data_IF_306022022860
#
_entry.id   IF_306022022860
#
_cell.length_a   1.000
_cell.length_b   1.000
_cell.length_c   1.000
_cell.angle_alpha   90.00
_cell.angle_beta   90.00
_cell.angle_gamma   90.00
#
_symmetry.space_group_name_H-M   'P 1'
#
loop_
_entity.id
_entity.type
_entity.pdbx_description
1 polymer ?
#
# COMPACT_ATOMS: atom_id res chain seq x y z
N UNK A 1 -25.38 0.61 -13.44
CA UNK A 1 -26.19 0.35 -12.23
C UNK A 1 -25.83 -0.95 -11.67
N UNK A 2 -25.16 -1.73 -11.21
CA UNK A 2 -24.94 -3.09 -10.56
C UNK A 2 -23.38 -3.47 -10.04
N UNK A 3 -23.48 -3.50 -9.10
CA UNK A 3 -22.13 -3.66 -7.97
C UNK A 3 -22.14 -3.40 -6.82
N UNK A 4 -22.84 -3.35 -6.16
CA UNK A 4 -23.87 -3.36 -4.55
C UNK A 4 -22.16 -3.88 -4.13
N UNK A 5 -21.21 -3.75 -3.89
CA UNK A 5 -20.04 -4.25 -3.06
C UNK A 5 -20.00 -3.27 -2.05
N UNK A 6 -20.35 -3.34 -0.71
CA UNK A 6 -20.36 -1.94 -0.04
C UNK A 6 -19.14 -1.55 0.19
N UNK A 7 -18.91 -0.23 -0.45
CA UNK A 7 -18.04 1.04 0.03
C UNK A 7 -17.42 0.97 1.60
N UNK A 8 -18.61 0.01 2.37
CA UNK A 8 -18.09 -0.09 4.19
C UNK A 8 -17.69 -0.58 4.33
N UNK A 9 -16.91 -1.54 3.29
CA UNK A 9 -15.71 -2.92 3.57
C UNK A 9 -14.42 -2.27 3.19
N UNK A 10 -14.24 -1.04 2.62
CA UNK A 10 -12.54 -0.90 2.34
C UNK A 10 -12.23 -0.45 3.36
N UNK A 11 -12.92 0.29 4.58
CA UNK A 11 -12.01 0.72 5.89
C UNK A 11 -11.68 0.06 6.75
N UNK A 12 -12.50 -1.49 6.78
CA UNK A 12 -11.85 -2.51 7.39
C UNK A 12 -10.35 -2.64 7.13
N UNK A 13 -10.46 -3.27 6.01
CA UNK A 13 -9.13 -3.60 4.65
C UNK A 13 -8.14 -2.97 5.47
N UNK A 14 -8.56 -1.21 5.16
CA UNK A 14 -6.90 -0.73 5.06
C UNK A 14 -6.32 -0.51 6.52
N UNK A 15 -7.83 -0.47 7.63
CA UNK A 15 -7.09 -0.69 8.98
C UNK A 15 -6.50 -2.10 9.44
N UNK A 16 -7.14 -2.99 8.71
CA UNK A 16 -6.18 -4.78 9.26
C UNK A 16 -4.89 -4.43 8.65
N UNK A 17 -4.65 -3.87 7.35
CA UNK A 17 -3.29 -3.57 6.59
C UNK A 17 -2.39 -2.85 7.50
N UNK A 18 -2.65 -1.60 7.68
CA UNK A 18 -1.96 -0.75 8.95
C UNK A 18 -1.94 -1.42 9.93
N UNK A 19 -2.89 -2.07 10.55
CA UNK A 19 -2.51 -2.45 11.91
C UNK A 19 -1.03 -4.32 11.40
N UNK A 20 -1.09 -4.84 10.33
CA UNK A 20 -0.18 -5.81 10.00
C UNK A 20 1.14 -5.10 9.95
N UNK A 21 1.09 -4.02 9.15
CA UNK A 21 2.04 -3.49 8.63
C UNK A 21 3.23 -2.66 9.70
N UNK A 22 2.14 -2.01 10.83
CA UNK A 22 2.80 -2.13 12.02
C UNK A 22 3.69 -2.78 12.63
N UNK A 23 2.86 -4.03 13.13
CA UNK A 23 3.85 -5.51 13.34
C UNK A 23 4.94 -5.59 12.66
N UNK A 24 5.29 -6.14 11.44
CA UNK A 24 6.24 -5.85 10.65
C UNK A 24 7.21 -4.98 10.68
N UNK A 25 6.65 -3.55 10.98
CA UNK A 25 7.48 -2.89 11.34
C UNK A 25 8.44 -2.75 12.78
N UNK A 26 8.12 -3.12 14.00
CA UNK A 26 8.23 -3.69 14.82
C UNK A 26 9.09 -4.61 15.17
N UNK A 27 9.17 -5.46 14.20
CA UNK A 27 9.91 -6.78 13.83
C UNK A 27 11.20 -6.40 12.89
N UNK A 28 10.91 -5.60 12.37
CA UNK A 28 12.35 -5.53 11.02
C UNK A 28 13.02 -4.32 11.63
N UNK A 29 12.90 -3.32 12.04
CA UNK A 29 13.38 -2.23 12.69
C UNK A 29 14.51 -2.72 14.01
N UNK A 30 14.33 -3.49 15.17
CA UNK A 30 15.53 -4.49 15.70
C UNK A 30 16.21 -5.49 14.60
N UNK A 31 15.98 -6.03 13.54
CA UNK A 31 16.33 -6.82 12.51
C UNK A 31 17.62 -6.04 11.80
N UNK A 32 17.10 -4.79 11.45
CA UNK A 32 18.01 -3.68 10.96
C UNK A 32 18.91 -2.85 11.70
N UNK A 33 19.00 -3.11 12.93
CA UNK A 33 19.82 -2.88 14.21
C UNK A 33 20.75 -3.57 14.44
N UNK A 34 20.11 -4.95 13.95
CA UNK A 34 21.31 -6.01 14.60
C UNK A 34 22.19 -6.01 12.84
N UNK A 35 20.90 -6.12 12.24
CA UNK A 35 21.87 -6.06 10.74
C UNK A 35 23.26 -4.77 10.68
N UNK A 36 23.66 -3.48 11.41
CA UNK A 36 24.57 -2.86 11.70
C UNK A 36 25.48 -3.06 12.40
N UNK A 37 25.09 -4.28 13.58
CA UNK A 37 26.32 -4.40 14.24
C UNK A 37 26.81 -5.81 14.17
N UNK A 38 26.10 -6.61 13.26
CA UNK A 38 26.59 -7.72 13.19
C UNK A 38 27.74 -7.79 11.16
N UNK A 39 26.76 -7.28 9.98
CA UNK A 39 27.34 -7.22 9.20
C UNK A 39 27.35 -5.47 8.18
N UNK A 40 27.70 -4.77 9.25
CA UNK A 40 27.18 -3.31 7.97
C UNK A 40 27.92 -2.84 6.95
N UNK A 41 28.60 -3.63 6.52
CA UNK A 41 28.97 -4.12 5.02
C UNK A 41 27.67 -4.53 4.03
N UNK A 42 27.29 -5.16 4.72
CA UNK A 42 26.02 -6.31 3.55
C UNK A 42 25.05 -5.06 3.60
N UNK A 43 24.79 -3.56 4.00
CA UNK A 43 23.93 -2.74 3.73
C UNK A 43 24.00 -2.15 2.32
N UNK A 44 25.23 -1.63 1.59
CA UNK A 44 25.41 -1.17 0.79
C UNK A 44 25.19 -2.06 -0.64
N UNK A 45 25.54 -3.46 -0.25
CA UNK A 45 25.08 -4.37 -1.27
C UNK A 45 23.12 -4.66 -1.50
N UNK A 46 22.55 -4.58 0.03
CA UNK A 46 21.14 -5.01 -0.47
C UNK A 46 20.61 -3.53 -0.74
N UNK A 47 20.90 -2.59 -0.39
CA UNK A 47 20.80 -1.11 -1.43
C UNK A 47 20.87 -1.14 -2.88
N UNK A 48 22.07 -1.57 -3.53
CA UNK A 48 22.02 -1.67 -4.81
C UNK A 48 21.34 -2.86 -5.07
N UNK A 49 20.69 -3.75 -4.58
CA UNK A 49 19.99 -5.07 -5.17
C UNK A 49 18.31 -4.66 -5.26
N UNK A 50 18.12 -3.71 -4.22
CA UNK A 50 16.76 -3.57 -3.79
C UNK A 50 16.79 -1.95 -4.64
N UNK A 51 17.50 -1.23 -5.04
CA UNK A 51 17.54 -0.34 -5.96
C UNK A 51 17.22 -0.76 -7.44
N UNK A 52 18.17 -1.64 -7.38
CA UNK A 52 18.05 -2.18 -8.86
C UNK A 52 16.75 -2.99 -9.25
N UNK A 53 16.21 -3.69 -7.82
CA UNK A 53 14.93 -4.17 -8.77
C UNK A 53 13.77 -2.99 -8.33
N UNK A 54 13.51 -2.24 -7.58
CA UNK A 54 12.38 -1.11 -8.29
C UNK A 54 12.46 -0.16 -9.02
N UNK A 55 14.24 -0.07 -9.51
CA UNK A 55 14.04 0.11 -11.18
C UNK A 55 13.83 -0.23 -12.49
N UNK A 56 13.75 -2.33 -12.15
CA UNK A 56 13.28 -3.21 -12.86
C UNK A 56 11.46 -3.28 -12.53
N UNK A 57 10.93 -3.30 -11.59
CA UNK A 57 9.62 -3.34 -11.08
C UNK A 57 8.86 -1.86 -11.89
N UNK A 58 9.31 -1.05 -11.12
CA UNK A 58 9.12 0.46 -12.27
C UNK A 58 8.83 0.78 -13.23
N UNK A 59 10.67 0.28 -14.33
CA UNK A 59 10.03 0.13 -15.55
C UNK A 59 9.54 -1.20 -16.51
N UNK A 60 9.12 -1.80 -15.84
CA UNK A 60 8.27 -2.97 -16.54
C UNK A 60 6.54 -2.65 -15.81
N UNK A 61 6.21 -1.88 -15.36
CA UNK A 61 5.25 -1.28 -14.65
C UNK A 61 4.88 -0.13 -16.12
N UNK A 62 5.49 0.93 -16.01
CA UNK A 62 5.70 1.62 -17.10
C UNK A 62 5.62 1.40 -18.14
N UNK A 63 6.93 0.31 -18.99
CA UNK A 63 6.49 0.40 -19.85
C UNK A 63 5.45 -1.14 -20.30
N UNK A 64 4.85 -2.03 -19.86
CA UNK A 64 3.80 -2.65 -19.58
C UNK A 64 2.41 -1.98 -20.00
N UNK A 65 2.37 -0.95 -19.11
CA UNK A 65 1.45 0.17 -19.66
C UNK A 65 1.37 1.11 -21.27
N UNK A 66 2.33 1.33 -21.21
CA UNK A 66 2.54 1.92 -22.69
C UNK A 66 2.70 1.32 -23.76
N UNK A 67 3.60 0.32 -23.64
CA UNK A 67 4.17 -0.46 -25.18
C UNK A 67 2.69 -1.96 -25.14
N UNK A 68 1.77 -1.99 -24.24
CA UNK A 68 0.90 -3.13 -24.36
C UNK A 68 -0.09 -2.78 -23.29
N UNK A 69 -0.98 -1.64 -23.80
CA UNK A 69 -2.05 -0.94 -23.37
C UNK A 69 -3.53 -1.96 -23.87
N UNK A 70 -3.71 -3.23 -24.39
CA UNK A 70 -4.42 -4.05 -24.56
C UNK A 70 -4.38 -4.57 -23.76
N UNK A 71 -3.20 -5.04 -23.48
CA UNK A 71 -2.91 -6.57 -22.57
C UNK A 71 -3.34 -5.75 -21.14
N UNK A 72 -2.19 -4.51 -20.37
CA UNK A 72 -3.13 -4.22 -19.60
C UNK A 72 -4.56 -4.10 -19.29
N UNK A 73 -4.92 -3.61 -20.40
CA UNK A 73 -6.69 -3.69 -20.36
C UNK A 73 -7.42 -4.95 -20.01
N UNK A 74 -7.05 -5.83 -20.59
CA UNK A 74 -6.80 -7.59 -20.92
C UNK A 74 -6.67 -8.01 -18.98
N UNK A 75 -5.76 -7.90 -18.27
CA UNK A 75 -5.28 -7.92 -17.24
C UNK A 75 -6.42 -6.95 -16.11
N UNK A 76 -6.51 -5.88 -16.30
CA UNK A 76 -7.84 -4.97 -15.71
C UNK A 76 -9.19 -6.21 -15.65
N UNK A 77 -9.27 -6.01 -17.01
CA UNK A 77 -10.85 -6.59 -17.40
C UNK A 77 -10.62 -8.05 -16.78
N UNK A 78 -9.57 -8.52 -16.58
CA UNK A 78 -9.37 -10.13 -15.74
C UNK A 78 -9.66 -9.87 -14.17
N UNK A 79 -9.34 -8.78 -13.85
CA UNK A 79 -9.30 -8.80 -12.53
C UNK A 79 -10.45 -8.03 -12.14
N UNK A 80 -11.64 -7.34 -13.03
CA UNK A 80 -12.68 -7.40 -12.82
C UNK A 80 -13.64 -7.94 -12.97
N UNK A 81 -13.13 -9.30 -13.95
CA UNK A 81 -14.19 -10.38 -14.11
C UNK A 81 -13.72 -11.66 -12.41
N UNK A 82 -12.97 -11.57 -12.26
CA UNK A 82 -12.38 -12.58 -11.02
C UNK A 82 -13.73 -11.65 -9.79
N UNK A 83 -13.18 -10.49 -9.69
CA UNK A 83 -14.01 -9.50 -8.61
C UNK A 83 -15.62 -9.78 -9.16
N UNK A 84 -15.91 -9.81 -10.61
CA UNK A 84 -17.44 -10.04 -10.63
C UNK A 84 -17.83 -11.69 -10.38
N UNK A 85 -16.92 -12.28 -11.37
CA UNK A 85 -17.22 -13.96 -10.25
C UNK A 85 -16.80 -14.42 -8.99
N UNK A 86 -16.89 -13.60 -8.02
CA UNK A 86 -16.50 -13.93 -6.94
C UNK A 86 -17.79 -13.21 -6.10
N UNK A 87 -18.22 -12.33 -6.53
CA UNK A 87 -19.72 -12.00 -6.31
C UNK A 87 -20.78 -12.41 -6.70
N UNK A 88 -20.77 -13.55 -7.69
CA UNK A 88 -21.92 -14.06 -8.27
C UNK A 88 -21.79 -15.27 -7.94
N UNK A 89 -21.01 -16.15 -6.91
CA UNK A 89 -20.94 -17.57 -6.93
C UNK A 89 -20.98 -17.64 -4.85
N UNK A 90 -21.97 -17.88 -4.39
CA UNK A 90 -22.54 -18.01 -3.45
C UNK A 90 -21.35 -19.09 -2.28
N UNK A 91 -20.68 -20.17 -3.02
CA UNK A 91 -19.46 -21.00 -2.16
C UNK A 91 -18.29 -20.00 -2.56
N UNK A 92 -18.10 -18.70 -3.22
CA UNK A 92 -16.84 -18.29 -2.74
C UNK A 92 -17.27 -17.30 -1.13
N UNK A 93 -16.00 -18.13 -0.68
CA UNK A 93 -15.71 -17.37 0.68
C UNK A 93 -15.03 -15.75 1.11
N UNK A 94 -16.12 -14.99 0.55
CA UNK A 94 -15.97 -13.51 0.95
C UNK A 94 -14.69 -13.44 1.86
N UNK A 95 -14.52 -14.13 2.93
CA UNK A 95 -13.62 -13.46 4.19
C UNK A 95 -12.36 -14.27 3.95
N UNK A 96 -12.06 -15.16 2.99
CA UNK A 96 -10.87 -15.73 2.60
C UNK A 96 -9.85 -14.81 1.28
N UNK A 97 -11.52 -14.57 0.50
CA UNK A 97 -10.83 -13.70 -0.48
C UNK A 97 -10.24 -12.19 0.43
N UNK A 98 -10.83 -11.59 1.37
CA UNK A 98 -10.36 -10.33 2.04
C UNK A 98 -9.25 -10.32 2.94
N UNK A 99 -9.01 -11.89 3.54
CA UNK A 99 -7.91 -12.25 4.25
C UNK A 99 -6.86 -12.34 3.21
N UNK A 100 -7.04 -13.01 2.35
CA UNK A 100 -5.89 -13.30 0.81
C UNK A 100 -5.22 -11.65 0.75
N UNK A 101 -6.31 -11.05 0.24
CA UNK A 101 -5.61 -9.38 -0.09
C UNK A 101 -5.34 -9.02 0.95
N UNK A 102 -5.29 -8.62 2.38
CA UNK A 102 -5.00 -8.38 3.56
C UNK A 102 -3.87 -8.79 3.46
N UNK A 103 -3.09 -10.37 3.50
CA UNK A 103 -2.13 -10.96 3.70
C UNK A 103 -1.22 -10.69 2.73
N UNK A 104 -1.53 -10.37 1.34
CA UNK A 104 -1.01 -9.72 -0.21
C UNK A 104 -0.24 -8.33 0.15
N UNK A 105 -1.44 -7.41 0.58
CA UNK A 105 -1.06 -6.18 0.94
C UNK A 105 0.30 -6.13 1.90
N UNK A 106 0.24 -6.88 3.01
CA UNK A 106 1.15 -7.02 4.18
C UNK A 106 2.25 -6.82 3.59
N UNK A 107 2.56 -8.60 2.77
CA UNK A 107 3.96 -8.76 2.54
C UNK A 107 4.26 -7.60 1.15
N UNK A 108 3.64 -7.13 0.52
CA UNK A 108 4.01 -5.88 -0.36
C UNK A 108 5.00 -4.53 0.71
N UNK A 109 4.03 -4.58 1.39
CA UNK A 109 4.17 -3.17 2.65
C UNK A 109 5.89 -3.51 3.60
N UNK A 110 5.72 -5.21 3.69
CA UNK A 110 6.89 -5.69 4.55
C UNK A 110 8.09 -5.69 3.33
N UNK A 111 8.08 -5.82 2.30
CA UNK A 111 9.39 -5.44 1.56
C UNK A 111 9.51 -4.31 1.13
N UNK A 112 8.28 -2.99 0.96
CA UNK A 112 8.69 -1.69 0.74
C UNK A 112 9.48 -1.40 1.59
N UNK A 113 8.42 -1.69 3.22
CA UNK A 113 8.83 -1.05 4.36
C UNK A 113 10.57 -1.65 4.73
N UNK A 114 11.02 -2.64 4.32
CA UNK A 114 12.28 -2.99 4.84
C UNK A 114 12.88 -2.13 3.80
N UNK A 115 13.59 -1.81 2.61
CA UNK A 115 13.75 -0.82 1.61
C UNK A 115 13.77 0.27 2.03
N UNK A 116 13.03 0.62 3.15
CA UNK A 116 12.99 2.52 3.20
C UNK A 116 14.10 2.12 5.01
N UNK A 117 13.79 1.36 5.16
CA UNK A 117 14.23 1.29 6.43
C UNK A 117 16.01 0.86 6.28
N UNK A 118 16.28 0.30 4.99
CA UNK A 118 17.81 0.07 4.88
C UNK A 118 17.99 1.55 4.27
N UNK A 119 17.67 2.47 3.10
CA UNK A 119 17.76 3.46 2.89
C UNK A 119 17.89 4.63 4.28
N UNK A 120 17.23 4.59 5.08
CA UNK A 120 17.22 5.42 5.93
C UNK A 120 18.66 5.37 7.34
N UNK A 121 19.10 3.56 7.51
CA UNK A 121 20.11 3.39 8.22
C UNK A 121 20.95 3.29 7.58
N UNK A 122 21.37 3.63 5.75
CA UNK A 122 22.15 4.04 5.11
C UNK A 122 22.84 5.54 5.20
N UNK A 123 21.70 6.43 5.37
CA UNK A 123 21.89 7.77 5.62
C UNK A 123 22.25 8.56 6.53
N UNK A 124 21.72 7.56 8.38
CA UNK A 124 22.26 7.87 8.88
C UNK A 124 23.94 7.70 9.29
N UNK A 125 24.56 9.07 9.89
CA UNK A 125 25.90 8.66 9.74
C UNK A 125 26.28 7.07 11.04
N UNK A 126 27.55 7.01 10.40
CA UNK A 126 27.89 5.64 10.83
C UNK A 126 28.64 5.61 12.63
N UNK A 127 28.78 7.06 13.06
CA UNK A 127 29.54 7.10 14.39
C UNK A 127 28.32 7.37 15.09
N UNK A 128 27.38 7.62 15.03
CA UNK A 128 26.01 7.35 15.72
C UNK A 128 25.96 6.64 17.04
N UNK A 129 25.48 6.75 17.98
CA UNK A 129 25.05 5.57 18.88
C UNK A 129 24.09 4.93 18.51
N UNK A 130 24.14 3.62 19.16
CA UNK A 130 22.71 2.48 18.66
C UNK A 130 21.56 3.29 19.09
N UNK A 131 21.70 3.70 20.14
CA UNK A 131 20.46 4.15 20.64
C UNK A 131 19.61 5.49 19.97
N UNK A 132 20.23 6.15 19.33
CA UNK A 132 20.19 7.15 18.47
C UNK A 132 20.02 6.34 16.90
N UNK A 133 20.74 5.84 16.57
CA UNK A 133 20.07 4.78 15.41
C UNK A 133 18.67 4.32 15.45
N UNK A 134 18.39 3.73 16.87
CA UNK A 134 16.88 3.15 16.92
C UNK A 134 15.82 4.45 17.25
N UNK A 135 16.34 5.68 17.63
CA UNK A 135 15.08 6.01 18.00
C UNK A 135 15.00 6.85 16.36
N UNK A 136 15.81 7.08 15.89
CA UNK A 136 15.29 7.63 13.95
C UNK A 136 15.00 6.67 13.42
N UNK A 137 15.18 4.89 13.43
CA UNK A 137 14.47 3.83 12.69
C UNK A 137 13.09 4.21 13.30
N UNK A 138 12.81 4.03 14.59
CA UNK A 138 11.68 4.16 14.52
C UNK A 138 10.51 5.43 14.45
N UNK A 139 11.47 6.74 14.76
CA UNK A 139 10.74 7.42 13.94
C UNK A 139 10.14 7.46 12.74
N UNK A 140 11.13 6.97 11.88
CA UNK A 140 10.78 6.62 10.38
C UNK A 140 9.56 5.81 10.24
N UNK A 141 9.57 4.82 11.08
CA UNK A 141 8.76 3.72 10.84
C UNK A 141 7.44 3.66 11.16
N UNK A 142 7.46 4.88 12.25
CA UNK A 142 6.20 5.45 12.93
C UNK A 142 5.29 6.34 11.72
N UNK A 143 6.46 7.53 11.33
CA UNK A 143 6.30 8.41 10.22
C UNK A 143 5.50 7.73 8.93
N UNK A 144 6.35 6.98 8.64
CA UNK A 144 5.75 5.95 6.88
C UNK A 144 4.50 5.36 7.72
N UNK A 145 4.07 4.68 8.56
CA UNK A 145 2.88 4.15 8.41
C UNK A 145 1.86 5.39 9.57
N UNK A 146 1.64 6.57 9.66
CA UNK A 146 0.81 7.26 9.85
C UNK A 146 0.85 8.26 8.55
N UNK A 147 1.74 8.40 8.02
CA UNK A 147 1.96 9.26 6.94
C UNK A 147 0.71 8.54 5.48
N UNK A 148 1.62 6.98 5.50
CA UNK A 148 1.20 6.39 3.61
C UNK A 148 -0.56 6.14 4.42
N UNK A 149 -0.84 5.32 5.69
CA UNK A 149 -1.64 4.92 5.70
C UNK A 149 -2.91 6.41 6.37
N UNK A 150 -2.63 6.80 6.15
CA UNK A 150 -3.62 7.96 6.79
C UNK A 150 -3.62 8.77 5.56
N UNK A 151 -2.75 9.56 4.71
CA UNK A 151 -3.52 9.35 2.89
C UNK A 151 -4.03 8.30 2.27
N UNK A 152 -3.73 7.31 2.66
CA UNK A 152 -4.89 6.40 1.74
C UNK A 152 -6.47 6.36 2.45
N UNK A 153 -6.57 6.64 3.81
CA UNK A 153 -7.75 6.23 4.76
C UNK A 153 -8.03 7.59 4.39
N UNK A 154 -7.68 9.03 3.55
CA UNK A 154 -8.36 10.41 3.41
C UNK A 154 -8.58 9.95 2.16
N UNK A 155 -7.90 9.60 1.12
CA UNK A 155 -8.54 8.98 -0.20
C UNK A 155 -9.68 8.31 -0.30
N UNK A 156 -10.11 6.63 0.37
CA UNK A 156 -11.08 6.30 1.04
C UNK A 156 -12.01 7.10 1.44
N UNK A 157 -11.84 7.83 2.25
CA UNK A 157 -13.38 8.97 3.06
C UNK A 157 -13.30 9.93 2.18
N UNK A 158 -12.64 10.38 0.55
CA UNK A 158 -12.82 11.66 -0.02
C UNK A 158 -13.85 10.60 -1.20
N UNK A 159 -13.76 9.56 -1.27
CA UNK A 159 -14.44 8.44 -2.28
C UNK A 159 -15.69 7.91 -1.67
N UNK A 160 -16.18 8.13 -0.43
CA UNK A 160 -17.08 7.60 0.17
C UNK A 160 -18.02 8.99 0.01
N UNK A 161 -17.14 10.05 0.31
CA UNK A 161 -17.95 11.37 0.72
C UNK A 161 -18.69 11.59 -0.47
N UNK A 162 -17.94 11.38 -1.60
CA UNK A 162 -18.41 11.41 -3.18
C UNK A 162 -19.45 10.97 -3.40
N UNK A 163 -19.59 9.53 -3.33
CA UNK A 163 -20.90 8.75 -3.01
C UNK A 163 -22.34 9.32 -2.16
N UNK A 164 -21.79 10.11 -0.91
CA UNK A 164 -22.86 10.04 -0.03
C UNK A 164 -23.26 11.62 -1.04
N UNK A 165 -22.62 12.27 -1.48
CA UNK A 165 -23.06 13.50 -1.63
C UNK A 165 -23.42 13.45 -3.25
N UNK A 166 -23.53 12.77 -3.78
CA UNK A 166 -24.27 12.19 -5.29
C UNK A 166 -25.92 11.66 -5.11
N UNK A 167 -26.29 10.94 -3.42
CA UNK A 167 -27.33 10.52 -3.35
C UNK A 167 -27.93 11.75 -2.99
N UNK A 168 -27.65 12.88 -2.60
CA UNK A 168 -28.68 14.06 -2.24
C UNK A 168 -29.28 14.54 -3.16
N UNK A 169 -30.33 15.40 -3.53
CA UNK A 169 -31.41 15.76 -4.23
C UNK A 169 -30.97 17.16 -4.67
N UNK A 170 -29.67 17.88 -4.26
CA UNK A 170 -29.93 19.15 -4.70
C UNK A 170 -28.64 18.69 -5.93
N UNK A 171 -28.71 19.82 -7.27
CA UNK A 171 -28.15 19.36 -8.55
C UNK A 171 -26.79 19.95 -8.26
N UNK A 172 -26.32 20.94 -7.07
CA UNK A 172 -25.15 21.66 -7.09
C UNK A 172 -24.11 21.01 -6.15
N UNK A 173 -24.82 19.80 -5.26
CA UNK A 173 -23.99 18.76 -4.26
C UNK A 173 -23.99 17.57 -5.26
N UNK A 174 -24.32 17.03 -6.65
CA UNK A 174 -24.68 16.38 -6.97
C UNK A 174 -23.33 16.53 -8.05
N UNK A 175 -23.26 17.81 -8.71
CA UNK A 175 -22.00 17.98 -9.71
C UNK A 175 -20.56 18.12 -8.66
N UNK A 176 -20.66 18.81 -7.48
CA UNK A 176 -19.31 18.87 -6.98
C UNK A 176 -18.85 16.76 -6.31
N UNK A 177 -20.20 16.05 -5.91
CA UNK A 177 -19.88 14.52 -5.80
C UNK A 177 -19.47 13.95 -6.89
N UNK A 178 -19.65 14.30 -8.58
CA UNK A 178 -19.13 13.85 -9.69
C UNK A 178 -17.80 14.35 -9.90
N UNK A 179 -17.62 15.49 -9.31
CA UNK A 179 -16.21 16.15 -9.75
C UNK A 179 -15.41 15.45 -9.19
N UNK A 180 -15.06 15.07 -7.47
CA UNK A 180 -14.58 14.32 -6.42
C UNK A 180 -14.41 12.56 -7.22
N UNK A 181 -15.61 12.08 -7.69
CA UNK A 181 -15.45 10.83 -7.91
C UNK A 181 -14.68 10.59 -9.34
N UNK A 182 -14.92 11.85 -9.89
CA UNK A 182 -13.66 11.90 -11.49
C UNK A 182 -12.09 11.87 -11.31
N UNK A 183 -12.02 12.91 -10.13
CA UNK A 183 -10.75 12.82 -9.55
C UNK A 183 -9.87 11.91 -8.36
N UNK A 184 -10.89 10.93 -7.76
CA UNK A 184 -10.01 9.64 -7.66
C UNK A 184 -9.56 8.68 -8.39
N UNK A 185 -8.46 8.24 -8.38
CA UNK A 185 -7.45 7.75 -9.27
C UNK A 185 -8.38 5.87 -9.13
#
# INVERSE_FOLDING_TARGET
>A
QVGGVRSEREWPVVWAVAKGSFWNKCILVPLALLLVWLAPWLITPLLMLGGAYLCFEGVEKIAHKLLHPAQAQAEELVNEAEIMNAVQDPSVDMLALEKEKIKGAIRTDFILSAEIIVIALGTIAADLSIGTKAAVLAAVAIAMTVGVYGVVALIVKIDDLGLYLMQKRQALVQWLGGLLLKGAP
#
